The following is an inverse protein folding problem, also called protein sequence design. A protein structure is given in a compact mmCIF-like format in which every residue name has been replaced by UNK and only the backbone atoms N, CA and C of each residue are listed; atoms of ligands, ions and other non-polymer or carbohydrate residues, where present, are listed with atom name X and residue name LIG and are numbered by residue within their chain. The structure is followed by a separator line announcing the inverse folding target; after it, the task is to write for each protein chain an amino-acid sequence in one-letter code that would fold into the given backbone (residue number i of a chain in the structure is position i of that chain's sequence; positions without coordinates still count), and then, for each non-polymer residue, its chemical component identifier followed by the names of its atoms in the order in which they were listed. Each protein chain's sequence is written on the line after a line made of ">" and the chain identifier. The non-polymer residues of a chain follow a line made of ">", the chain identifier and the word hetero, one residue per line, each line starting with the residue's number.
data_IF_577755994126
#
_entry.id   IF_577755994126
#
_cell.length_a   1.000
_cell.length_b   1.000
_cell.length_c   1.000
_cell.angle_alpha   90.00
_cell.angle_beta   90.00
_cell.angle_gamma   90.00
#
_symmetry.space_group_name_H-M   'P 1'
#
loop_
_entity.id
_entity.type
_entity.pdbx_description
1 polymer ?
#
# COMPACT_ATOMS: atom_id res chain seq x y z
N UNK A 1 2.93 5.57 9.04
CA UNK A 1 3.85 4.38 8.06
C UNK A 1 3.55 4.50 6.99
N UNK A 2 4.20 4.54 5.82
CA UNK A 2 4.13 4.22 4.40
C UNK A 2 3.74 2.69 4.47
N UNK A 3 2.50 1.87 3.87
CA UNK A 3 3.15 0.70 2.90
C UNK A 3 2.44 0.72 1.93
N UNK A 4 3.59 0.25 0.84
CA UNK A 4 4.20 0.32 -0.86
C UNK A 4 3.44 -1.37 -0.92
N UNK A 5 2.49 -0.69 -2.20
CA UNK A 5 1.86 -1.90 -2.85
C UNK A 5 3.45 -2.35 -3.95
N UNK A 6 3.36 -3.34 -3.74
CA UNK A 6 4.89 -3.94 -4.87
C UNK A 6 4.13 -4.87 -6.30
N UNK A 7 3.77 -4.09 -6.77
CA UNK A 7 2.72 -4.76 -8.60
C UNK A 7 4.16 -4.67 -9.06
N UNK A 8 3.45 -5.63 -9.81
CA UNK A 8 5.00 -6.26 -10.67
C UNK A 8 5.21 -5.29 -12.08
N UNK A 9 6.73 -5.12 -12.39
CA UNK A 9 7.11 -3.97 -13.39
C UNK A 9 7.09 -2.54 -12.91
N UNK A 10 6.50 -2.60 -11.38
CA UNK A 10 7.01 -1.25 -10.31
C UNK A 10 8.40 -1.23 -9.50
N UNK A 11 8.36 -2.49 -9.50
CA UNK A 11 9.34 -2.88 -8.48
C UNK A 11 9.91 -4.16 -8.54
N UNK A 12 11.28 -4.44 -8.01
CA UNK A 12 11.96 -5.75 -8.41
C UNK A 12 13.00 -5.59 -7.23
N UNK A 13 14.05 -6.51 -7.92
CA UNK A 13 15.37 -7.04 -6.74
C UNK A 13 16.09 -5.85 -6.91
N UNK A 14 16.52 -5.16 -5.69
CA UNK A 14 17.34 -3.98 -5.19
C UNK A 14 16.15 -3.26 -5.78
N UNK A 15 14.85 -3.21 -6.05
CA UNK A 15 14.16 -1.58 -6.22
C UNK A 15 13.23 -1.65 -5.82
N UNK A 16 12.81 -0.44 -4.94
CA UNK A 16 11.35 0.01 -4.18
C UNK A 16 10.35 0.20 -5.26
N UNK A 17 9.03 0.62 -5.00
CA UNK A 17 7.87 0.89 -5.75
C UNK A 17 8.46 2.50 -5.24
N UNK A 18 7.61 3.14 -6.05
CA UNK A 18 7.84 4.92 -5.60
C UNK A 18 6.51 5.14 -4.48
N UNK A 19 7.13 5.91 -3.91
CA UNK A 19 5.95 6.41 -2.71
C UNK A 19 4.42 7.12 -2.67
N UNK A 20 4.22 7.17 -3.99
CA UNK A 20 3.08 7.72 -4.70
C UNK A 20 2.27 5.90 -4.63
N UNK A 21 2.94 5.09 -4.66
CA UNK A 21 2.13 3.60 -4.61
C UNK A 21 1.93 3.09 -3.28
N UNK A 22 1.94 3.87 -2.17
CA UNK A 22 1.92 3.57 -1.05
C UNK A 22 0.76 4.21 -0.21
N UNK A 23 0.04 3.80 0.90
CA UNK A 23 -1.23 3.77 1.37
C UNK A 23 -0.43 4.18 3.25
N UNK A 24 -1.01 5.48 3.70
CA UNK A 24 -0.65 5.52 5.44
C UNK A 24 -1.11 4.31 6.07
N UNK A 25 -0.68 3.53 6.93
CA UNK A 25 -1.12 2.70 7.62
C UNK A 25 -0.61 2.80 8.65
N UNK A 26 -0.95 2.10 9.99
CA UNK A 26 -0.59 1.89 11.08
C UNK A 26 0.55 0.79 11.18
N UNK A 27 1.11 0.70 11.75
CA UNK A 27 2.68 -0.42 12.10
C UNK A 27 1.98 -1.81 11.84
N UNK A 28 0.64 -2.34 12.54
CA UNK A 28 -0.12 -3.59 12.37
C UNK A 28 -0.36 -3.80 11.03
N UNK A 29 -1.08 -2.90 10.49
CA UNK A 29 -1.89 -2.66 9.20
C UNK A 29 -0.36 -2.95 7.84
N UNK A 30 0.48 -2.27 8.26
CA UNK A 30 1.71 -2.61 7.53
C UNK A 30 2.33 -3.79 7.62
N UNK A 31 2.77 -4.27 8.81
CA UNK A 31 3.09 -5.50 8.81
C UNK A 31 2.15 -6.76 8.77
N UNK A 32 0.68 -7.15 8.39
CA UNK A 32 -0.20 -7.41 7.79
C UNK A 32 0.36 -7.17 6.10
N UNK A 33 0.42 -6.56 5.42
CA UNK A 33 0.68 -5.90 4.38
C UNK A 33 1.89 -6.79 4.04
N UNK A 34 2.69 -6.93 4.44
CA UNK A 34 4.05 -7.11 4.28
C UNK A 34 4.15 -8.56 4.36
N UNK A 35 3.00 -9.21 5.11
CA UNK A 35 3.43 -10.90 5.43
C UNK A 35 3.70 -10.96 6.44
N UNK A 36 4.16 -9.68 7.46
CA UNK A 36 5.23 -10.60 8.65
C UNK A 36 4.00 -11.09 9.86
N UNK A 37 2.87 -10.42 9.74
CA UNK A 37 1.96 -10.66 10.55
C UNK A 37 0.54 -11.88 9.69
N UNK A 38 0.04 -12.32 10.26
CA UNK A 38 -0.79 -13.17 9.77
C UNK A 38 -2.35 -12.25 10.06
N UNK A 39 -3.10 -12.31 9.00
CA UNK A 39 -4.21 -11.56 9.09
C UNK A 39 -5.16 -11.69 9.93
N UNK A 40 -6.23 -11.29 10.75
CA UNK A 40 -6.80 -11.67 11.59
C UNK A 40 -8.71 -12.10 10.33
N UNK A 41 -8.78 -13.31 11.18
CA UNK A 41 -9.90 -13.85 10.62
C UNK A 41 -9.61 -15.02 9.22
N UNK A 42 -10.40 -14.75 8.11
CA UNK A 42 -10.08 -16.08 7.26
C UNK A 42 -9.65 -14.83 5.76
N UNK A 43 -9.07 -13.62 5.97
CA UNK A 43 -8.45 -12.96 4.83
C UNK A 43 -7.57 -13.98 3.76
N UNK A 44 -7.81 -13.54 2.49
CA UNK A 44 -6.68 -13.93 1.79
C UNK A 44 -5.65 -13.34 1.58
N UNK A 45 -4.65 -13.95 0.55
CA UNK A 45 -3.75 -13.12 0.24
C UNK A 45 -4.13 -11.34 -0.51
N UNK A 46 -5.48 -11.88 -1.38
CA UNK A 46 -5.95 -11.69 -2.43
C UNK A 46 -6.64 -10.28 -1.99
N UNK A 47 -7.69 -10.67 -1.12
CA UNK A 47 -8.46 -9.60 -0.08
C UNK A 47 -7.07 -8.11 0.43
N UNK A 48 -5.85 -8.61 1.43
CA UNK A 48 -5.48 -8.02 1.77
C UNK A 48 -4.76 -7.49 0.80
N UNK A 49 -4.30 -7.61 -0.42
CA UNK A 49 -4.12 -6.92 -1.99
C UNK A 49 -5.03 -5.79 -2.24
N UNK A 50 -5.96 -6.34 -1.90
CA UNK A 50 -7.60 -5.46 -2.49
C UNK A 50 -7.24 -3.89 -1.74
N UNK A 51 -7.19 -4.86 -0.04
CA UNK A 51 -7.73 -3.76 0.85
C UNK A 51 -6.39 -2.42 0.74
N UNK A 52 -4.81 -2.89 0.64
CA UNK A 52 -3.84 -2.28 0.46
C UNK A 52 -3.95 -1.08 -0.80
N UNK A 53 -4.64 -1.82 -1.97
CA UNK A 53 -4.53 -1.28 -3.70
C UNK A 53 -5.85 -0.19 -3.13
N UNK A 54 -6.67 0.00 -2.77
CA UNK A 54 -7.96 0.62 -2.25
C UNK A 54 -7.25 1.49 -1.45
N UNK A 55 -6.86 1.34 -0.55
CA UNK A 55 -5.79 2.58 0.59
C UNK A 55 -4.73 3.26 -0.31
N UNK A 56 -3.77 2.50 -1.45
CA UNK A 56 -2.72 3.36 -2.10
C UNK A 56 -3.88 4.42 -3.17
N UNK A 57 -5.09 4.08 -3.54
CA UNK A 57 -6.16 5.22 -4.41
C UNK A 57 -6.79 6.34 -3.18
N UNK A 58 -7.23 5.67 -1.90
CA UNK A 58 -7.84 7.28 -1.33
C UNK A 58 -6.13 7.93 -0.89
N UNK A 59 -5.26 7.78 -0.84
CA UNK A 59 -3.83 8.22 -0.16
C UNK A 59 -3.96 8.87 -1.42
N UNK A 60 -3.66 8.37 -2.44
CA UNK A 60 -3.68 9.53 -3.80
C UNK A 60 -4.16 10.25 -4.02
N UNK A 61 -5.96 10.06 -3.62
CA UNK A 61 -6.66 11.34 -3.71
C UNK A 61 -6.79 12.22 -2.63
N UNK A 62 -6.39 11.74 -1.36
CA UNK A 62 -5.80 12.76 -0.34
C UNK A 62 -4.75 13.81 -0.70
N UNK A 63 -3.67 13.33 -1.71
CA UNK A 63 -2.75 14.29 -2.32
C UNK A 63 -3.11 15.12 -3.48
N UNK A 64 -3.56 14.69 -4.09
CA UNK A 64 -4.36 15.45 -5.05
C UNK A 64 -5.05 16.27 -4.62
N UNK A 65 -6.16 16.23 -4.11
CA UNK A 65 -7.00 17.09 -2.99
C UNK A 65 -5.86 18.62 -2.24
N UNK A 66 -5.08 18.06 -1.86
CA UNK A 66 -3.93 18.72 -0.99
C UNK A 66 -3.34 19.78 -1.72
N UNK A 67 -2.69 19.06 -3.15
CA UNK A 67 -2.02 19.87 -4.09
C UNK A 67 -0.78 19.71 -3.66
N UNK A 68 -0.51 18.52 -3.02
CA UNK A 68 0.47 17.92 -3.35
C UNK A 68 1.39 17.16 -4.87
N UNK A 69 0.26 16.83 -5.30
CA UNK A 69 0.27 16.24 -6.56
C UNK A 69 -0.22 17.09 -7.47
N UNK A 70 1.04 17.46 -8.86
CA UNK A 70 -0.03 18.16 -9.59
C UNK A 70 0.10 17.40 -11.02
N UNK A 71 -1.65 17.19 -11.52
CA UNK A 71 -1.80 16.39 -12.70
C UNK A 71 -2.05 16.93 -13.87
#
# INVERSE_FOLDING_TARGET
>A
VLAHYRLAGTCGMGMKPNDFQAAWACGYCHDIADGRLRAPGELTKYEIRLFLAEGVMRTQDILIREGKVKL
#
